data_IF_757531793600
#
_entry.id   IF_757531793600
#
_cell.length_a   1.000
_cell.length_b   1.000
_cell.length_c   1.000
_cell.angle_alpha   90.00
_cell.angle_beta   90.00
_cell.angle_gamma   90.00
#
_symmetry.space_group_name_H-M   'P 1'
#
loop_
_entity.id
_entity.type
_entity.pdbx_description
1 polymer ?
#
# COMPACT_ATOMS: atom_id res chain seq x y z
N UNK A 1 -2.26 -13.60 -6.22
CA UNK A 1 -3.02 -14.26 -4.98
C UNK A 1 -3.37 -15.27 -4.96
N UNK A 2 -5.12 -14.73 -5.67
CA UNK A 2 -5.76 -15.85 -6.29
C UNK A 2 -4.92 -17.34 -6.63
N UNK A 3 -4.08 -17.17 -7.62
CA UNK A 3 -3.48 -18.25 -8.43
C UNK A 3 -3.11 -18.98 -7.47
N UNK A 4 -2.36 -18.36 -6.38
CA UNK A 4 -1.53 -19.44 -5.13
C UNK A 4 -2.45 -19.97 -4.65
N UNK A 5 -3.53 -19.57 -4.63
CA UNK A 5 -4.96 -20.23 -3.51
C UNK A 5 -5.44 -21.56 -4.06
N UNK A 6 -5.80 -21.08 -6.02
CA UNK A 6 -5.88 -22.10 -6.47
C UNK A 6 -4.92 -23.36 -6.78
N UNK A 7 -3.83 -22.88 -6.96
CA UNK A 7 -2.44 -23.55 -7.11
C UNK A 7 -2.28 -24.73 -6.09
N UNK A 8 -2.36 -24.46 -4.85
CA UNK A 8 -2.13 -24.91 -3.41
C UNK A 8 -3.39 -26.29 -3.30
N UNK A 9 -4.49 -25.62 -4.13
CA UNK A 9 -5.91 -26.50 -3.62
C UNK A 9 -5.50 -27.52 -5.04
N UNK A 10 -5.53 -27.14 -5.93
CA UNK A 10 -5.69 -27.64 -7.32
C UNK A 10 -4.74 -28.41 -8.07
N UNK A 11 -3.37 -27.38 -7.88
CA UNK A 11 -2.44 -27.80 -8.55
C UNK A 11 -2.07 -26.99 -9.93
N UNK A 12 -3.02 -25.96 -10.52
CA UNK A 12 -3.54 -25.64 -11.62
C UNK A 12 -3.17 -23.77 -11.11
N UNK A 13 -3.22 -23.31 -12.12
CA UNK A 13 -3.31 -21.37 -12.11
C UNK A 13 -4.61 -20.64 -12.85
N UNK A 14 -5.32 -19.93 -12.43
CA UNK A 14 -6.39 -19.48 -12.80
C UNK A 14 -5.84 -18.95 -14.08
N UNK A 15 -7.08 -19.38 -15.15
CA UNK A 15 -7.40 -19.21 -16.67
C UNK A 15 -7.38 -18.14 -17.10
N UNK A 16 -7.80 -16.80 -16.02
CA UNK A 16 -7.91 -15.59 -16.05
C UNK A 16 -6.45 -14.90 -15.63
N UNK A 17 -5.84 -15.35 -14.79
CA UNK A 17 -4.43 -14.45 -15.05
C UNK A 17 -3.56 -15.03 -15.74
N UNK A 18 -3.42 -14.60 -17.06
CA UNK A 18 -2.86 -15.04 -18.40
C UNK A 18 -1.04 -14.81 -17.88
N UNK A 19 -0.47 -13.65 -17.55
CA UNK A 19 0.68 -13.10 -17.00
C UNK A 19 1.14 -13.99 -15.98
N UNK A 20 0.34 -14.61 -15.38
CA UNK A 20 1.08 -15.73 -14.20
C UNK A 20 1.27 -17.43 -14.54
N UNK A 21 2.06 -17.45 -15.75
CA UNK A 21 2.44 -19.32 -15.87
C UNK A 21 3.53 -19.12 -14.68
N UNK A 22 3.41 -18.41 -13.72
CA UNK A 22 4.50 -19.45 -12.27
C UNK A 22 3.63 -18.51 -11.24
N UNK A 23 4.16 -19.74 -10.53
CA UNK A 23 3.46 -19.68 -8.89
C UNK A 23 4.67 -19.02 -7.82
N UNK A 24 4.16 -18.51 -6.89
CA UNK A 24 5.34 -18.59 -5.54
C UNK A 24 4.45 -19.31 -4.70
N UNK A 25 4.53 -20.18 -4.12
CA UNK A 25 3.55 -21.04 -3.10
C UNK A 25 4.34 -20.11 -1.33
N UNK A 26 3.43 -20.20 -0.67
CA UNK A 26 3.25 -20.09 0.69
C UNK A 26 5.08 -20.37 1.12
N UNK A 27 5.70 -19.48 1.41
CA UNK A 27 7.07 -19.94 1.98
C UNK A 27 7.89 -20.73 1.47
N UNK A 28 7.96 -20.55 -0.06
CA UNK A 28 8.64 -21.34 -1.34
C UNK A 28 9.36 -20.37 -1.31
N UNK A 29 10.60 -20.27 -1.98
CA UNK A 29 11.52 -19.62 -2.77
C UNK A 29 11.52 -19.55 -4.00
N UNK A 30 11.10 -20.98 -4.45
CA UNK A 30 11.42 -21.34 -6.22
C UNK A 30 9.54 -20.91 -6.59
N UNK A 31 10.24 -20.77 -7.97
CA UNK A 31 9.80 -20.43 -8.85
C UNK A 31 8.69 -21.61 -9.09
N UNK A 32 7.55 -21.72 -9.39
CA UNK A 32 6.53 -23.11 -10.32
C UNK A 32 5.28 -22.77 -10.92
N UNK A 33 6.08 -23.53 -11.68
CA UNK A 33 5.88 -23.62 -13.46
C UNK A 33 4.39 -24.44 -13.03
N UNK A 34 3.24 -24.07 -13.38
CA UNK A 34 1.94 -24.87 -13.33
C UNK A 34 0.67 -24.34 -14.72
N UNK A 35 0.13 -25.51 -14.93
CA UNK A 35 -0.86 -25.33 -16.26
C UNK A 35 -1.64 -24.76 -15.80
N UNK A 36 -2.92 -24.42 -17.19
CA UNK A 36 -3.85 -23.28 -16.59
C UNK A 36 -4.73 -24.54 -16.35
N UNK A 37 -5.90 -24.12 -14.94
CA UNK A 37 -6.51 -24.78 -14.81
C UNK A 37 -8.19 -25.12 -15.87
N UNK A 38 -8.73 -26.35 -16.10
CA UNK A 38 -9.95 -26.36 -16.99
C UNK A 38 -11.35 -25.37 -15.99
N UNK A 39 -12.02 -24.30 -16.75
CA UNK A 39 -12.84 -24.40 -15.92
C UNK A 39 -13.93 -24.97 -15.37
N UNK A 40 -14.41 -25.86 -16.43
CA UNK A 40 -15.47 -26.77 -16.42
C UNK A 40 -14.93 -27.73 -14.87
N UNK A 41 -13.36 -27.71 -14.61
CA UNK A 41 -13.22 -28.44 -13.08
C UNK A 41 -13.88 -28.04 -12.21
N UNK A 42 -14.52 -29.12 -11.19
CA UNK A 42 -15.32 -28.44 -9.85
C UNK A 42 -14.16 -28.18 -8.92
N UNK A 43 -13.25 -28.58 -8.88
CA UNK A 43 -11.40 -27.95 -8.15
C UNK A 43 -11.65 -26.56 -8.25
N UNK A 44 -11.66 -26.32 -9.68
CA UNK A 44 -11.17 -24.99 -9.41
C UNK A 44 -12.64 -23.77 -9.23
N UNK A 45 -13.92 -24.37 -9.32
CA UNK A 45 -15.07 -23.55 -9.10
C UNK A 45 -14.91 -23.19 -7.36
N UNK A 46 -14.19 -24.50 -6.51
CA UNK A 46 -15.02 -24.16 -5.15
C UNK A 46 -13.55 -23.58 -4.59
N UNK A 47 -12.48 -23.65 -5.12
CA UNK A 47 -11.21 -23.23 -4.74
C UNK A 47 -11.48 -21.44 -5.00
N UNK A 48 -11.80 -21.08 -5.80
CA UNK A 48 -12.20 -19.61 -6.64
C UNK A 48 -13.29 -18.98 -5.61
N UNK A 49 -14.51 -19.84 -5.63
CA UNK A 49 -15.32 -19.83 -4.82
C UNK A 49 -15.03 -19.30 -3.35
N UNK A 50 -14.61 -20.47 -2.73
CA UNK A 50 -13.85 -20.43 -1.30
C UNK A 50 -13.05 -18.98 -1.16
N UNK A 51 -12.24 -19.15 -2.43
CA UNK A 51 -11.31 -17.41 -1.74
C UNK A 51 -12.15 -16.40 -2.42
N UNK A 52 -12.77 -16.27 -2.66
CA UNK A 52 -13.71 -14.84 -3.09
C UNK A 52 -14.68 -14.55 -1.69
N UNK A 53 -15.28 -15.73 -1.10
CA UNK A 53 -15.90 -15.59 -0.27
C UNK A 53 -15.27 -15.92 1.38
N UNK A 54 -13.99 -16.13 1.40
CA UNK A 54 -13.20 -15.97 2.87
C UNK A 54 -12.17 -14.79 2.67
N UNK A 55 -12.74 -13.89 3.56
CA UNK A 55 -11.61 -12.71 4.17
C UNK A 55 -10.54 -13.44 4.54
N UNK A 56 -10.72 -14.29 5.41
CA UNK A 56 -9.29 -14.89 6.17
C UNK A 56 -8.22 -15.64 5.17
N UNK A 57 -8.64 -16.24 4.44
CA UNK A 57 -8.24 -16.80 3.11
C UNK A 57 -7.31 -16.19 2.25
N UNK A 58 -7.77 -14.69 1.96
CA UNK A 58 -7.59 -13.66 0.93
C UNK A 58 -6.39 -12.95 1.94
N UNK A 59 -6.78 -12.66 3.36
CA UNK A 59 -5.52 -12.14 4.37
C UNK A 59 -4.41 -12.95 4.63
N UNK A 60 -4.57 -14.43 4.71
CA UNK A 60 -3.47 -15.10 4.55
C UNK A 60 -2.67 -15.24 3.58
N UNK A 61 -2.88 -15.26 2.09
CA UNK A 61 -2.21 -15.44 1.01
C UNK A 61 -1.68 -13.55 1.09
N UNK A 62 -2.69 -12.36 1.28
CA UNK A 62 -1.75 -11.12 1.36
C UNK A 62 -1.09 -10.92 2.36
N UNK A 63 -0.82 -11.43 3.72
CA UNK A 63 -0.22 -11.58 4.61
C UNK A 63 1.66 -10.82 4.30
N UNK A 64 2.02 -11.38 2.99
CA UNK A 64 2.95 -11.12 2.99
C UNK A 64 3.14 -10.25 1.58
N UNK A 65 2.35 -9.63 1.31
CA UNK A 65 2.54 -8.33 0.14
C UNK A 65 2.80 -7.08 0.95
N UNK A 66 3.75 -6.85 0.40
CA UNK A 66 4.15 -5.10 0.53
C UNK A 66 2.92 -4.20 0.25
N UNK A 67 3.04 -3.44 1.30
CA UNK A 67 1.89 -2.08 1.02
C UNK A 67 3.03 -1.54 -0.56
N UNK A 68 2.30 -0.86 -1.31
CA UNK A 68 2.35 -0.42 -2.57
C UNK A 68 2.97 1.51 -2.15
N UNK A 69 4.05 1.78 -1.98
CA UNK A 69 4.59 2.69 -1.43
C UNK A 69 4.22 4.17 -2.35
N UNK A 70 3.46 3.72 -3.47
CA UNK A 70 3.04 4.52 -4.55
C UNK A 70 1.55 3.94 -5.21
N UNK A 71 0.20 4.91 -4.80
CA UNK A 71 -0.93 3.74 -5.48
C UNK A 71 -1.43 5.12 -6.23
N UNK A 72 -2.13 4.88 -7.28
CA UNK A 72 -3.06 5.76 -7.90
C UNK A 72 -4.21 5.68 -8.01
N UNK A 73 -4.74 6.30 -7.45
CA UNK A 73 -6.71 5.99 -7.45
C UNK A 73 -7.76 6.84 -8.76
N UNK A 74 -8.27 6.47 -9.53
CA UNK A 74 -8.64 7.68 -10.55
C UNK A 74 -10.82 7.33 -9.71
N UNK A 75 -11.30 8.31 -9.38
CA UNK A 75 -12.32 8.86 -9.06
C UNK A 75 -13.54 8.82 -10.76
N UNK A 76 -14.30 7.70 -10.66
CA UNK A 76 -15.17 7.65 -12.11
C UNK A 76 -16.20 8.49 -11.88
N UNK A 77 -16.61 9.17 -12.55
CA UNK A 77 -17.98 10.05 -12.45
C UNK A 77 -18.20 9.39 -13.77
N UNK A 78 -20.02 8.41 -13.82
CA UNK A 78 -20.27 7.61 -14.51
C UNK A 78 -21.28 8.55 -15.28
N UNK A 79 -21.61 8.93 -16.27
CA UNK A 79 -22.69 9.26 -17.33
C UNK A 79 -23.18 8.27 -18.49
N UNK A 80 -24.44 8.26 -19.02
CA UNK A 80 -25.03 7.77 -20.00
C UNK A 80 -25.57 8.65 -20.90
N UNK A 81 -25.84 8.35 -21.90
CA UNK A 81 -26.62 8.96 -23.10
C UNK A 81 -26.95 8.15 -24.08
N UNK A 82 -28.57 7.68 -24.58
CA UNK A 82 -28.94 7.25 -25.45
C UNK A 82 -27.99 7.60 -26.72
N UNK A 83 -27.69 6.34 -26.82
CA UNK A 83 -26.38 5.68 -28.36
C UNK A 83 -27.46 5.10 -29.38
N UNK A 84 -27.16 5.03 -30.64
CA UNK A 84 -26.52 5.88 -31.40
C UNK A 84 -27.31 7.25 -31.59
N UNK A 85 -27.13 8.84 -31.72
CA UNK A 85 -27.81 9.66 -32.47
C UNK A 85 -28.07 9.33 -33.71
N UNK A 86 -29.76 9.62 -33.95
CA UNK A 86 -30.29 9.01 -35.00
C UNK A 86 -29.98 9.81 -36.50
N UNK A 87 -29.23 11.27 -36.09
CA UNK A 87 -28.52 12.01 -36.86
C UNK A 87 -27.02 11.11 -37.60
N UNK A 88 -26.61 10.81 -36.50
CA UNK A 88 -25.09 9.71 -37.07
C UNK A 88 -25.64 8.31 -37.34
N UNK A 89 -26.22 7.65 -37.69
CA UNK A 89 -26.59 6.78 -38.54
C UNK A 89 -25.80 6.27 -39.29
N UNK A 90 -25.86 6.61 -40.56
CA UNK A 90 -25.29 7.10 -41.82
C UNK A 90 -24.05 7.05 -41.59
N UNK A 91 -23.31 7.83 -41.12
CA UNK A 91 -21.73 7.95 -41.02
C UNK A 91 -21.37 6.67 -40.19
N UNK A 92 -21.95 5.72 -39.23
CA UNK A 92 -21.85 4.77 -38.63
C UNK A 92 -21.97 3.56 -39.71
N UNK A 93 -22.90 3.72 -40.31
CA UNK A 93 -23.07 2.51 -41.34
C UNK A 93 -22.01 2.68 -42.09
N UNK A 94 -21.19 3.78 -42.85
CA UNK A 94 -20.12 3.96 -43.42
C UNK A 94 -19.02 3.51 -42.90
N UNK A 95 -18.64 3.99 -42.06
CA UNK A 95 -17.52 3.11 -40.89
C UNK A 95 -17.52 1.89 -40.45
N UNK A 96 -18.64 1.59 -40.41
CA UNK A 96 -18.77 0.04 -40.29
C UNK A 96 -18.54 -1.14 -41.94
N UNK A 97 -18.94 -0.48 -42.86
CA UNK A 97 -18.82 -1.09 -44.30
C UNK A 97 -17.53 -0.66 -44.88
N UNK A 98 -16.96 0.17 -44.17
CA UNK A 98 -15.11 0.39 -44.55
C UNK A 98 -14.48 -0.28 -43.77
N UNK A 99 -15.20 -0.73 -42.25
CA UNK A 99 -14.32 -1.50 -41.54
C UNK A 99 -14.04 -3.45 -42.16
N UNK A 100 -12.91 -4.12 -41.38
CA UNK A 100 -12.73 -5.34 -41.50
C UNK A 100 -13.74 -5.83 -40.96
N UNK A 101 -14.65 -5.55 -40.53
CA UNK A 101 -15.85 -6.41 -39.64
C UNK A 101 -16.98 -7.58 -39.94
N UNK A 102 -16.92 -8.72 -39.79
CA UNK A 102 -17.55 -9.46 -41.05
C UNK A 102 -19.43 -8.88 -40.41
N UNK A 103 -19.88 -9.04 -41.52
CA UNK A 103 -21.17 -7.91 -41.14
C UNK A 103 -22.04 -9.20 -41.71
N UNK A 104 -23.38 -9.52 -40.39
CA UNK A 104 -24.27 -9.99 -40.41
C UNK A 104 -24.58 -10.29 -42.31
N UNK A 105 -25.16 -11.52 -42.42
CA UNK A 105 -25.76 -11.42 -43.99
C UNK A 105 -26.98 -10.65 -44.38
N UNK A 106 -28.16 -10.23 -43.94
CA UNK A 106 -28.86 -9.57 -44.10
C UNK A 106 -28.48 -7.81 -43.63
N UNK A 107 -27.23 -7.35 -43.90
CA UNK A 107 -27.22 -6.53 -43.29
C UNK A 107 -27.31 -4.83 -43.92
N UNK A 108 -27.62 -5.90 -45.67
CA UNK A 108 -27.97 -4.69 -46.88
C UNK A 108 -29.64 -4.23 -45.85
N UNK A 109 -30.53 -4.96 -45.44
CA UNK A 109 -31.89 -4.80 -44.95
C UNK A 109 -31.88 -4.14 -43.45
N UNK A 110 -31.32 -4.81 -42.99
CA UNK A 110 -31.09 -4.74 -41.11
C UNK A 110 -30.05 -4.20 -40.70
N UNK A 111 -29.27 -3.53 -41.20
CA UNK A 111 -28.08 -2.34 -40.83
C UNK A 111 -28.35 -1.15 -39.74
N UNK A 112 -29.35 -0.80 -39.55
CA UNK A 112 -30.37 0.46 -38.84
C UNK A 112 -30.60 -0.66 -37.70
N UNK A 113 -31.19 -1.23 -37.80
CA UNK A 113 -31.74 -2.55 -36.07
C UNK A 113 -30.37 -2.67 -35.55
N UNK A 114 -29.75 -3.30 -36.63
CA UNK A 114 -27.78 -4.15 -36.04
C UNK A 114 -27.57 -2.75 -35.42
N UNK A 115 -27.00 -1.67 -35.77
CA UNK A 115 -26.65 -0.71 -35.28
C UNK A 115 -27.21 0.14 -33.95
N UNK A 116 -27.92 0.39 -34.23
CA UNK A 116 -29.55 0.30 -32.76
C UNK A 116 -28.85 -0.22 -31.60
N UNK A 117 -29.13 -2.06 -31.56
CA UNK A 117 -29.29 -3.05 -30.64
C UNK A 117 -27.82 -3.15 -30.14
N UNK A 118 -26.66 -2.81 -31.18
CA UNK A 118 -25.62 -3.26 -30.83
C UNK A 118 -24.29 -2.18 -30.98
N UNK A 119 -24.72 -0.97 -30.75
CA UNK A 119 -23.68 -0.02 -31.03
C UNK A 119 -23.31 0.38 -29.76
N UNK A 120 -22.37 0.64 -29.21
CA UNK A 120 -21.85 1.21 -27.65
C UNK A 120 -20.95 2.42 -27.84
N UNK A 121 -20.80 3.61 -27.69
CA UNK A 121 -20.24 4.44 -27.55
C UNK A 121 -19.22 4.16 -26.20
N UNK A 122 -18.34 4.24 -26.05
CA UNK A 122 -17.30 4.75 -24.92
C UNK A 122 -16.69 5.93 -25.06
N UNK A 123 -16.70 6.91 -23.97
CA UNK A 123 -15.87 8.11 -23.83
C UNK A 123 -15.10 8.19 -22.56
N UNK A 124 -14.02 8.25 -22.43
CA UNK A 124 -13.28 8.40 -21.11
C UNK A 124 -12.46 9.47 -21.19
N UNK A 125 -13.07 10.78 -20.66
CA UNK A 125 -12.43 12.00 -20.26
C UNK A 125 -11.79 12.81 -19.16
N UNK A 126 -10.77 13.08 -18.43
CA UNK A 126 -10.51 13.97 -17.82
C UNK A 126 -11.17 14.65 -17.11
N UNK A 127 -11.78 15.00 -16.37
CA UNK A 127 -12.99 15.92 -15.64
C UNK A 127 -12.40 17.18 -15.60
N UNK A 128 -11.13 17.10 -15.09
CA UNK A 128 -10.09 18.34 -14.61
C UNK A 128 -8.65 17.78 -15.04
N UNK A 129 -7.33 18.82 -14.94
CA UNK A 129 -6.53 18.60 -15.24
C UNK A 129 -5.71 18.50 -13.86
N UNK A 130 -6.17 18.70 -12.92
CA UNK A 130 -5.75 18.39 -11.24
C UNK A 130 -5.55 17.60 -11.02
N UNK A 131 -4.51 16.82 -10.42
CA UNK A 131 -4.06 15.88 -10.13
C UNK A 131 -3.73 15.66 -8.63
N UNK A 132 -4.89 15.43 -7.82
CA UNK A 132 -4.90 15.76 -6.15
C UNK A 132 -3.26 14.76 -5.85
N UNK A 133 -2.36 15.03 -4.69
CA UNK A 133 -1.00 13.80 -4.64
C UNK A 133 -1.68 13.99 -3.20
N UNK A 134 -1.73 13.19 -1.96
CA UNK A 134 -1.15 12.93 -0.95
C UNK A 134 -0.03 12.02 -0.65
N UNK A 135 0.64 13.11 0.00
CA UNK A 135 2.21 12.23 0.54
C UNK A 135 2.01 11.91 2.27
N UNK A 136 3.18 11.15 2.02
CA UNK A 136 3.15 10.91 3.43
C UNK A 136 4.30 11.25 4.28
N UNK A 137 4.64 12.32 4.93
CA UNK A 137 5.92 12.71 5.88
C UNK A 137 6.45 12.36 6.96
N UNK A 138 7.70 12.02 7.32
CA UNK A 138 7.62 11.79 8.73
C UNK A 138 7.55 13.05 9.38
N UNK A 139 7.04 13.05 10.72
CA UNK A 139 6.92 14.00 12.11
C UNK A 139 8.64 14.68 12.12
N UNK A 140 8.88 13.61 12.31
CA UNK A 140 10.39 13.69 12.88
C UNK A 140 11.54 13.07 11.81
N UNK A 141 12.80 13.66 11.75
CA UNK A 141 13.71 12.80 10.53
C UNK A 141 14.71 12.89 11.50
N UNK A 142 15.48 12.10 10.95
CA UNK A 142 16.78 11.53 11.75
C UNK A 142 18.02 12.68 12.24
N UNK A 143 18.01 13.56 12.07
CA UNK A 143 18.50 14.68 12.65
C UNK A 143 17.80 15.09 14.02
N UNK A 144 16.17 15.25 13.93
CA UNK A 144 15.84 15.60 15.19
C UNK A 144 15.68 14.75 16.13
N UNK A 145 15.52 13.16 15.75
CA UNK A 145 16.27 12.35 16.51
C UNK A 145 17.51 12.08 17.66
N UNK A 146 18.41 12.53 16.74
CA UNK A 146 20.11 12.82 17.64
C UNK A 146 20.21 14.07 18.14
N UNK A 147 19.47 15.44 17.95
CA UNK A 147 19.25 16.36 18.20
C UNK A 147 18.84 16.31 19.60
N UNK A 148 17.70 15.99 19.65
CA UNK A 148 16.83 15.42 20.93
C UNK A 148 17.15 14.42 21.94
N UNK A 149 18.20 13.66 21.47
CA UNK A 149 19.13 12.89 22.37
C UNK A 149 20.16 13.41 22.77
N UNK A 150 21.12 14.00 21.51
CA UNK A 150 22.05 14.95 22.16
C UNK A 150 21.86 16.05 22.96
N UNK A 151 20.60 17.03 22.68
CA UNK A 151 20.46 17.74 24.00
C UNK A 151 20.28 17.62 25.25
N UNK A 152 19.22 16.06 25.13
CA UNK A 152 19.02 15.55 26.52
C UNK A 152 20.03 14.94 27.22
N UNK A 153 20.65 14.24 26.50
CA UNK A 153 22.40 13.80 27.47
C UNK A 153 22.87 14.70 27.82
N UNK A 154 23.41 15.86 27.25
CA UNK A 154 24.31 17.19 27.18
C UNK A 154 23.71 17.79 28.57
N UNK A 155 21.88 17.92 28.67
CA UNK A 155 21.52 18.62 30.15
C UNK A 155 21.60 17.42 31.20
N UNK A 156 21.74 16.50 30.90
CA UNK A 156 21.80 15.40 31.87
C UNK A 156 23.62 15.28 32.61
N UNK A 157 24.53 15.22 31.48
CA UNK A 157 25.57 15.58 31.85
C UNK A 157 25.86 16.91 33.02
N UNK A 158 25.29 17.87 32.41
CA UNK A 158 25.77 19.36 33.28
C UNK A 158 24.98 19.30 34.37
N UNK A 159 23.99 18.83 34.36
CA UNK A 159 22.99 18.63 35.79
C UNK A 159 23.87 17.81 36.89
N UNK A 160 24.70 16.67 36.48
CA UNK A 160 25.10 15.78 37.09
C UNK A 160 26.33 16.65 37.68
N UNK A 161 27.40 17.46 36.83
CA UNK A 161 28.49 17.98 37.11
C UNK A 161 28.59 19.28 37.69
N UNK A 162 27.42 19.85 37.67
CA UNK A 162 27.20 20.91 38.89
C UNK A 162 26.65 20.47 40.19
N UNK A 163 25.54 19.16 40.41
CA UNK A 163 25.46 18.75 41.70
C UNK A 163 26.75 18.53 42.20
N UNK A 164 27.55 17.41 41.38
CA UNK A 164 28.82 17.30 42.24
C UNK A 164 29.91 18.39 42.42
N UNK A 165 29.86 19.61 41.82
CA UNK A 165 30.70 20.62 42.07
C UNK A 165 29.67 21.51 43.63
N UNK A 166 28.33 21.23 43.45
CA UNK A 166 27.99 21.98 44.85
C UNK A 166 28.45 20.99 45.91
N UNK A 167 28.53 19.69 45.44
CA UNK A 167 28.72 18.68 46.69
C UNK A 167 30.14 19.48 47.40
N UNK A 168 31.14 19.18 46.01
CA UNK A 168 32.50 19.45 46.65
C UNK A 168 32.69 20.46 46.98
N UNK A 169 32.29 21.66 47.08
CA UNK A 169 32.14 23.16 47.41
C UNK A 169 31.53 22.79 49.03
N UNK A 170 30.62 21.99 49.80
CA UNK A 170 30.29 21.88 50.84
C UNK A 170 31.04 20.86 51.44
N UNK A 171 31.53 20.05 50.66
CA UNK A 171 32.56 19.33 51.72
C UNK A 171 33.88 20.42 51.76
N UNK A 172 34.31 20.54 50.50
CA UNK A 172 35.10 21.94 51.08
C UNK A 172 35.19 23.38 52.05
N UNK A 173 34.17 23.36 51.93
CA UNK A 173 33.72 24.69 53.44
C UNK A 173 33.44 23.63 54.64
N UNK A 174 33.06 22.67 55.09
CA UNK A 174 33.00 21.54 55.90
C UNK A 174 34.19 21.15 56.44
N UNK A 175 35.42 21.14 55.56
CA UNK A 175 36.47 21.07 56.28
C UNK A 175 37.56 22.04 56.45
N UNK A 176 37.27 23.18 56.12
CA UNK A 176 37.59 24.45 56.25
C UNK A 176 36.97 25.43 57.71
N UNK A 177 36.00 24.44 58.13
CA UNK A 177 35.36 25.04 59.15
C UNK A 177 35.66 24.16 60.22
N UNK A 178 36.09 23.01 60.57
CA UNK A 178 36.36 21.84 61.27
C UNK A 178 38.11 22.41 61.67
N UNK A 179 38.96 23.05 60.84
CA UNK A 179 40.33 23.65 61.14
C UNK A 179 40.65 24.51 61.53
N UNK A 180 39.18 25.22 61.67
CA UNK A 180 39.15 26.01 62.46
C UNK A 180 38.53 26.28 63.55
N UNK A 181 38.42 25.46 64.50
CA UNK A 181 37.96 24.41 65.57
C UNK A 181 39.13 23.58 66.44
N UNK A 182 40.47 23.85 65.90
CA UNK A 182 40.89 22.75 66.19
C UNK A 182 42.35 23.00 66.68
N UNK A 183 42.97 24.39 67.89
CA UNK A 183 43.57 24.18 68.46
C UNK A 183 43.15 25.92 69.83
N UNK A 184 42.99 24.91 70.93
CA UNK A 184 44.07 24.67 71.91
C UNK A 184 42.95 23.91 73.09
N UNK A 185 43.85 22.68 73.61
CA UNK A 185 44.38 22.07 74.45
C UNK A 185 43.62 22.64 76.14
N UNK A 186 43.57 21.96 77.35
CA UNK A 186 43.57 22.22 78.94
C UNK A 186 42.13 22.86 79.14
N UNK A 187 41.51 21.79 80.12
CA UNK A 187 41.53 21.42 81.32
C UNK A 187 40.24 20.63 81.60
N UNK A 188 39.93 19.53 82.27
CA UNK A 188 39.72 19.60 83.39
C UNK A 188 40.20 17.90 83.81
N UNK A 189 40.83 17.88 85.02
CA UNK A 189 41.25 16.79 86.27
C UNK A 189 40.07 16.87 87.22
N UNK A 190 39.15 16.54 87.27
CA UNK A 190 38.49 15.78 88.61
C UNK A 190 37.42 15.52 88.76
#
# INVERSE_FOLDING_TARGET
MTSTAIYDQCGCVSPYEWSYRYVISHGATDIIYATLCNISDPCYSTAADIFQASLSVSNDYAANCGLECTTNQYVLELSSALAPASWYMNSIKQFVESSSIPLPSNWSSTWSNEIQNNYVSLDIVCATTVVESYTQQATLGGVDVISNIGGQTGLWIVKQENISHKIGENYANVISSKELQGVTSEQILL
#
